data_IF_246290562820
#
_entry.id   IF_246290562820
#
_cell.length_a   1.000
_cell.length_b   1.000
_cell.length_c   1.000
_cell.angle_alpha   90.00
_cell.angle_beta   90.00
_cell.angle_gamma   90.00
#
_symmetry.space_group_name_H-M   'P 1'
#
loop_
_entity.id
_entity.type
_entity.pdbx_description
1 polymer ?
#
# COMPACT_ATOMS: atom_id res chain seq x y z
N UNK A 1 -8.02 28.66 19.92
CA UNK A 1 -8.63 27.72 19.53
C UNK A 1 -9.24 26.85 20.53
N UNK A 2 -9.48 25.78 21.16
CA UNK A 2 -10.43 25.19 21.95
C UNK A 2 -10.12 25.73 23.14
N UNK A 3 -9.36 25.79 23.59
CA UNK A 3 -8.83 26.51 24.89
C UNK A 3 -9.57 28.07 25.44
N UNK A 4 -10.02 28.99 24.20
CA UNK A 4 -10.20 30.00 23.62
C UNK A 4 -12.06 29.62 23.40
N UNK A 5 -12.28 28.52 23.80
CA UNK A 5 -14.08 29.03 22.75
C UNK A 5 -14.89 29.86 23.37
N UNK A 6 -15.08 30.28 24.80
CA UNK A 6 -15.63 31.08 25.36
C UNK A 6 -15.54 32.44 24.42
N UNK A 7 -14.26 32.89 24.78
CA UNK A 7 -13.52 34.29 23.71
C UNK A 7 -14.29 34.66 22.80
N UNK A 8 -13.74 33.28 21.77
CA UNK A 8 -14.66 33.29 20.61
C UNK A 8 -15.59 33.77 20.31
N UNK A 9 -16.72 32.36 21.26
CA UNK A 9 -18.01 33.18 21.31
C UNK A 9 -18.58 34.68 21.54
N UNK A 10 -18.22 34.98 22.62
CA UNK A 10 -17.95 36.64 22.94
C UNK A 10 -18.13 37.05 21.62
N UNK A 11 -16.69 37.08 21.02
CA UNK A 11 -16.24 38.34 19.93
C UNK A 11 -17.31 38.17 18.41
N UNK A 12 -17.25 37.19 18.17
CA UNK A 12 -18.66 36.62 16.95
C UNK A 12 -19.55 37.61 17.69
N UNK A 13 -20.25 37.13 18.89
CA UNK A 13 -21.68 37.89 19.13
C UNK A 13 -21.85 39.71 19.30
N UNK A 14 -20.25 40.08 19.92
CA UNK A 14 -19.98 41.07 20.09
C UNK A 14 -19.76 41.86 18.48
N UNK A 15 -19.71 40.88 17.45
CA UNK A 15 -19.49 40.99 16.08
C UNK A 15 -20.63 41.14 15.45
N UNK A 16 -21.95 41.12 16.16
CA UNK A 16 -23.15 40.83 15.50
C UNK A 16 -23.86 39.36 15.11
N UNK A 17 -22.95 38.20 15.25
CA UNK A 17 -23.72 37.27 15.06
C UNK A 17 -24.84 36.44 16.33
N UNK A 18 -25.63 36.30 15.73
CA UNK A 18 -26.70 35.30 16.35
C UNK A 18 -26.22 34.22 17.48
N UNK A 19 -26.77 34.44 18.48
CA UNK A 19 -26.52 32.91 19.37
C UNK A 19 -27.13 31.89 19.10
N UNK A 20 -27.98 31.77 18.17
CA UNK A 20 -28.76 30.56 17.41
C UNK A 20 -27.53 30.19 16.14
N UNK A 21 -26.52 30.81 15.59
CA UNK A 21 -25.54 30.61 14.56
C UNK A 21 -25.19 29.04 14.61
N UNK A 22 -25.78 28.27 13.92
CA UNK A 22 -24.82 26.92 14.05
C UNK A 22 -23.36 26.91 13.50
N UNK A 23 -22.75 25.96 14.72
CA UNK A 23 -21.47 25.96 15.03
C UNK A 23 -21.25 24.19 15.47
N UNK A 24 -19.58 23.68 14.27
CA UNK A 24 -19.53 22.69 14.51
C UNK A 24 -17.83 22.84 14.42
N UNK A 25 -17.15 21.73 15.90
CA UNK A 25 -16.29 21.57 16.11
C UNK A 25 -15.79 20.47 15.87
N UNK A 26 -14.59 20.29 14.90
CA UNK A 26 -13.78 18.92 14.51
C UNK A 26 -12.50 18.79 15.09
N UNK A 27 -12.19 18.14 16.23
CA UNK A 27 -11.38 17.54 16.52
C UNK A 27 -10.46 16.59 16.13
N UNK A 28 -9.16 16.43 15.22
CA UNK A 28 -8.42 15.34 14.88
C UNK A 28 -9.00 15.07 14.05
N UNK A 29 -9.31 16.17 12.92
CA UNK A 29 -9.79 16.12 11.55
C UNK A 29 -8.82 14.81 10.43
N UNK A 30 -9.72 13.90 9.95
CA UNK A 30 -9.16 12.80 9.05
C UNK A 30 -8.28 11.59 10.15
N UNK A 31 -8.32 11.87 11.28
CA UNK A 31 -8.07 11.05 12.16
C UNK A 31 -8.83 9.69 13.04
N UNK A 32 -8.55 8.69 12.95
CA UNK A 32 -9.69 7.40 13.67
C UNK A 32 -10.33 8.22 14.65
N UNK A 33 -9.54 8.65 15.32
CA UNK A 33 -10.28 9.30 16.99
C UNK A 33 -11.19 10.72 16.58
N UNK A 34 -10.72 11.13 15.44
CA UNK A 34 -12.11 12.59 14.89
C UNK A 34 -13.10 12.35 15.68
N UNK A 35 -13.56 13.70 17.04
CA UNK A 35 -14.21 13.79 17.62
C UNK A 35 -15.31 15.03 16.47
N UNK A 36 -16.71 15.19 16.38
CA UNK A 36 -17.36 16.24 15.95
C UNK A 36 -18.50 16.48 16.68
N UNK A 37 -18.29 17.90 17.46
CA UNK A 37 -19.37 18.42 18.20
C UNK A 37 -19.78 19.35 17.68
N UNK A 38 -21.77 19.51 17.87
CA UNK A 38 -22.49 20.45 17.14
C UNK A 38 -23.16 21.11 18.28
N UNK A 39 -23.38 22.42 17.86
CA UNK A 39 -24.73 22.83 18.49
C UNK A 39 -24.74 24.21 17.76
N UNK A 40 -25.46 25.44 18.65
CA UNK A 40 -25.27 26.62 17.91
C UNK A 40 -24.55 28.06 18.80
N UNK A 41 -24.19 29.06 18.66
CA UNK A 41 -22.79 29.44 18.97
C UNK A 41 -23.02 29.44 20.43
N UNK A 42 -24.44 29.93 20.90
CA UNK A 42 -24.81 30.14 22.24
C UNK A 42 -24.27 28.64 23.64
N UNK A 43 -24.15 27.64 22.77
CA UNK A 43 -24.29 26.67 23.76
C UNK A 43 -22.56 25.61 23.01
N UNK A 44 -21.75 25.91 22.25
CA UNK A 44 -21.17 25.01 21.53
C UNK A 44 -19.86 25.18 22.91
N UNK A 45 -19.72 26.23 23.26
CA UNK A 45 -18.65 25.65 24.77
C UNK A 45 -18.72 24.76 25.87
N UNK A 46 -19.98 24.66 26.44
CA UNK A 46 -20.48 24.03 26.98
C UNK A 46 -20.26 22.72 26.85
N UNK A 47 -20.86 22.25 25.16
CA UNK A 47 -21.28 20.63 24.45
C UNK A 47 -19.55 20.28 24.35
N UNK A 48 -18.33 21.46 23.62
CA UNK A 48 -17.03 21.31 23.94
C UNK A 48 -16.47 20.67 25.15
N UNK A 49 -16.70 21.09 25.92
CA UNK A 49 -16.29 20.46 27.43
C UNK A 49 -16.99 19.10 27.80
N UNK A 50 -18.19 19.43 27.46
CA UNK A 50 -18.77 17.84 27.89
C UNK A 50 -17.87 16.97 27.09
N UNK A 51 -17.73 16.44 25.98
CA UNK A 51 -17.30 15.89 25.18
C UNK A 51 -16.04 15.63 25.12
N UNK A 52 -15.03 16.01 25.90
CA UNK A 52 -13.71 16.27 25.47
C UNK A 52 -13.13 16.92 24.62
N UNK A 53 -13.32 17.59 24.20
CA UNK A 53 -12.96 18.03 22.64
C UNK A 53 -11.48 18.75 23.03
N UNK A 54 -10.23 18.33 21.96
CA UNK A 54 -8.94 18.50 22.34
C UNK A 54 -8.54 19.38 21.51
N UNK A 55 -7.24 20.69 21.00
CA UNK A 55 -6.81 20.78 20.20
C UNK A 55 -5.58 19.60 19.38
N UNK A 56 -5.46 19.48 18.19
CA UNK A 56 -5.79 20.78 17.57
C UNK A 56 -7.31 20.39 16.80
N UNK A 57 -8.64 21.71 16.43
CA UNK A 57 -9.50 21.35 16.10
C UNK A 57 -10.06 22.57 15.35
N UNK A 58 -10.90 22.67 14.25
CA UNK A 58 -11.38 23.07 13.04
C UNK A 58 -12.83 23.49 14.11
N UNK A 59 -12.92 24.85 13.68
CA UNK A 59 -13.88 25.58 13.58
C UNK A 59 -14.88 25.99 12.67
N UNK A 60 -16.27 25.33 12.55
CA UNK A 60 -17.13 25.82 11.22
C UNK A 60 -18.23 26.90 12.30
N UNK A 61 -18.13 28.00 11.49
CA UNK A 61 -19.56 28.83 12.13
C UNK A 61 -20.75 29.22 10.90
N UNK A 62 -21.69 29.12 10.85
CA UNK A 62 -22.97 29.68 9.98
C UNK A 62 -23.56 28.54 9.11
N UNK A 63 -24.35 28.56 8.06
CA UNK A 63 -25.36 27.94 7.76
C UNK A 63 -24.41 26.33 7.14
N UNK A 64 -22.94 26.35 6.81
CA UNK A 64 -22.07 25.73 6.01
C UNK A 64 -22.72 24.47 7.00
N UNK A 65 -22.20 24.68 7.98
CA UNK A 65 -22.50 23.66 9.49
C UNK A 65 -23.85 22.29 9.39
N UNK A 66 -24.51 22.68 8.46
CA UNK A 66 -25.55 21.76 7.81
C UNK A 66 -25.20 20.75 7.16
N UNK A 67 -24.82 21.35 6.15
CA UNK A 67 -23.88 20.61 4.89
C UNK A 67 -23.56 19.55 5.19
N UNK A 68 -22.94 18.98 6.44
CA UNK A 68 -22.21 17.41 6.93
C UNK A 68 -23.56 16.51 6.66
N UNK A 69 -24.69 16.77 6.65
CA UNK A 69 -26.06 15.82 6.44
C UNK A 69 -25.89 15.01 5.25
N UNK A 70 -25.29 16.15 4.70
CA UNK A 70 -25.57 15.70 2.93
C UNK A 70 -24.22 14.88 2.78
N UNK A 71 -22.69 15.26 3.51
CA UNK A 71 -21.80 14.88 3.24
C UNK A 71 -20.59 14.53 4.59
N UNK A 72 -21.56 13.38 5.09
CA UNK A 72 -21.53 12.41 6.38
C UNK A 72 -20.61 11.49 6.13
N UNK A 73 -19.81 10.95 5.05
CA UNK A 73 -19.19 10.39 4.31
C UNK A 73 -18.32 9.70 5.93
N UNK A 74 -17.92 10.04 6.38
CA UNK A 74 -16.43 9.28 7.55
C UNK A 74 -17.41 8.96 8.06
N UNK A 75 -18.58 9.03 8.52
CA UNK A 75 -19.67 8.47 10.11
C UNK A 75 -20.36 7.61 9.48
N UNK A 76 -20.34 7.29 8.22
CA UNK A 76 -21.38 6.15 7.58
C UNK A 76 -20.64 4.94 6.94
N UNK A 77 -19.42 5.38 6.61
CA UNK A 77 -18.57 4.70 6.07
C UNK A 77 -17.78 3.74 6.49
N UNK A 78 -17.47 2.63 6.11
CA UNK A 78 -16.49 1.44 7.20
C UNK A 78 -15.36 2.02 7.08
N UNK A 79 -15.00 2.06 8.24
CA UNK A 79 -13.36 2.31 8.37
C UNK A 79 -12.74 1.17 7.89
N UNK A 80 -11.35 1.21 7.11
CA UNK A 80 -10.51 0.59 7.10
C UNK A 80 -9.08 0.54 7.11
N UNK A 81 -8.80 -0.44 7.73
CA UNK A 81 -7.12 0.40 7.93
C UNK A 81 -6.40 -0.71 6.40
N UNK A 82 -5.38 0.13 5.71
CA UNK A 82 -4.94 -0.83 4.72
C UNK A 82 -3.68 -0.39 5.05
N UNK A 83 -2.98 -2.01 4.93
CA UNK A 83 -1.73 -2.22 5.17
C UNK A 83 -0.02 -2.07 4.45
N UNK A 84 -0.85 -1.74 2.68
CA UNK A 84 -0.06 -1.91 1.54
C UNK A 84 0.70 -0.73 1.34
N UNK A 85 1.06 -0.46 -0.05
CA UNK A 85 1.67 0.28 -0.52
C UNK A 85 1.49 1.21 -1.61
N UNK A 86 0.10 0.53 -1.94
CA UNK A 86 -0.84 1.11 -3.43
C UNK A 86 -1.58 1.96 -2.71
N UNK A 87 -1.15 2.99 -2.22
CA UNK A 87 -2.53 4.00 -1.93
C UNK A 87 -3.57 4.14 -2.91
N UNK A 88 -3.61 4.09 -4.24
CA UNK A 88 -3.94 3.66 -5.52
C UNK A 88 -5.27 3.08 -5.65
N UNK A 89 -5.96 1.93 -4.35
CA UNK A 89 -6.76 1.07 -4.12
C UNK A 89 -7.90 1.06 -3.12
N UNK A 90 -7.86 2.30 -2.49
CA UNK A 90 -8.59 3.04 -2.06
C UNK A 90 -10.63 3.59 -2.59
N UNK A 91 -10.77 2.43 -3.70
CA UNK A 91 -11.88 2.35 -4.99
C UNK A 91 -13.09 2.06 -4.00
N UNK A 92 -13.06 1.36 -3.09
CA UNK A 92 -14.50 0.87 -2.49
C UNK A 92 -15.11 1.79 -1.33
N UNK A 93 -16.48 1.84 -1.73
CA UNK A 93 -17.00 2.55 -0.27
C UNK A 93 -16.41 2.48 1.03
N UNK A 94 -15.78 2.94 1.36
CA UNK A 94 -14.74 3.91 2.98
C UNK A 94 -14.24 4.57 3.35
N UNK A 95 -14.07 4.69 4.72
CA UNK A 95 -12.98 5.91 5.02
C UNK A 95 -11.89 4.98 5.85
N UNK A 96 -10.34 5.34 4.70
CA UNK A 96 -9.31 4.43 4.44
C UNK A 96 -8.59 5.38 5.53
N UNK A 97 -7.62 4.46 6.17
CA UNK A 97 -6.59 4.77 7.05
C UNK A 97 -5.08 3.95 6.61
N UNK A 98 -4.50 4.87 5.80
CA UNK A 98 -3.34 4.31 5.67
C UNK A 98 -2.13 3.96 6.19
N UNK A 99 -1.85 3.03 7.00
CA UNK A 99 -0.66 2.49 7.54
C UNK A 99 0.22 1.62 6.63
N UNK A 100 0.77 1.73 6.32
CA UNK A 100 1.88 0.92 5.53
C UNK A 100 2.61 0.02 6.29
N UNK A 101 2.70 -1.17 5.91
CA UNK A 101 3.34 -1.82 7.32
C UNK A 101 4.68 -2.29 6.99
N UNK A 102 5.14 -1.86 5.78
CA UNK A 102 6.61 -2.20 4.67
C UNK A 102 7.11 -0.72 3.97
N UNK A 103 8.51 -0.96 4.16
CA UNK A 103 9.00 0.48 2.90
C UNK A 103 9.80 -0.34 2.11
N UNK A 104 9.88 0.46 1.18
CA UNK A 104 10.72 -0.42 -0.19
C UNK A 104 11.81 0.44 -0.30
N UNK A 105 13.35 0.66 -0.31
CA UNK A 105 13.85 1.20 0.11
C UNK A 105 15.26 0.59 -0.87
N UNK A 106 16.00 1.72 -1.31
CA UNK A 106 17.30 1.69 -2.43
C UNK A 106 18.04 0.27 -1.52
N UNK A 107 19.22 -0.26 -2.39
CA UNK A 107 20.06 -0.67 -1.94
C UNK A 107 21.41 0.15 -1.38
N UNK A 108 22.33 -0.34 -0.38
CA UNK A 108 23.44 0.49 0.12
C UNK A 108 24.46 0.78 -1.05
N UNK A 109 24.42 -1.21 -1.54
CA UNK A 109 25.61 -1.51 -3.30
C UNK A 109 24.87 -2.03 -3.89
N UNK A 110 25.18 -1.71 -4.63
CA UNK A 110 24.70 -1.67 -6.52
C UNK A 110 25.53 -2.69 -7.02
N UNK A 111 26.80 -2.97 -6.69
CA UNK A 111 28.01 -3.34 -7.51
C UNK A 111 27.34 -4.80 -7.85
N UNK A 112 27.21 -5.52 -7.74
CA UNK A 112 26.86 -6.87 -8.33
C UNK A 112 25.55 -6.48 -9.04
N UNK A 113 24.86 -5.64 -9.06
CA UNK A 113 23.24 -5.73 -9.72
C UNK A 113 23.56 -4.62 -11.02
N UNK A 114 24.15 -3.50 -10.84
CA UNK A 114 25.55 -2.90 -11.68
C UNK A 114 25.95 -3.86 -12.96
N UNK A 115 26.60 -4.76 -12.28
CA UNK A 115 27.40 -5.88 -13.12
C UNK A 115 26.72 -6.43 -13.91
N UNK A 116 25.02 -6.51 -13.29
CA UNK A 116 24.13 -7.79 -14.55
C UNK A 116 23.88 -6.47 -15.56
N UNK A 117 23.81 -5.35 -15.20
CA UNK A 117 22.84 -4.60 -15.88
C UNK A 117 23.87 -3.72 -17.53
N UNK A 118 25.26 -3.64 -16.92
CA UNK A 118 26.57 -4.01 -17.93
C UNK A 118 26.18 -5.25 -18.51
N UNK A 119 26.06 -6.32 -18.55
CA UNK A 119 25.78 -7.04 -19.24
C UNK A 119 24.76 -7.65 -19.71
N UNK A 120 23.57 -6.34 -19.59
CA UNK A 120 21.90 -7.06 -19.43
C UNK A 120 21.68 -7.77 -20.93
N UNK A 121 22.61 -7.75 -21.49
CA UNK A 121 22.33 -8.31 -23.44
C UNK A 121 22.71 -9.14 -23.28
N UNK A 122 23.34 -10.39 -22.45
CA UNK A 122 24.26 -11.33 -22.05
C UNK A 122 22.98 -12.45 -22.09
N UNK A 123 21.59 -11.69 -21.58
CA UNK A 123 20.45 -12.27 -21.52
C UNK A 123 19.25 -12.55 -22.14
N UNK A 124 18.39 -14.12 -21.97
CA UNK A 124 17.61 -14.17 -23.20
C UNK A 124 16.38 -13.42 -22.16
N UNK A 125 16.12 -13.54 -21.29
CA UNK A 125 15.13 -13.25 -20.65
C UNK A 125 15.08 -12.78 -19.52
N UNK A 126 14.49 -11.48 -18.88
CA UNK A 126 14.09 -11.26 -17.76
C UNK A 126 13.48 -11.33 -16.87
N UNK A 127 12.75 -11.86 -15.97
CA UNK A 127 11.85 -12.38 -15.14
C UNK A 127 11.29 -11.68 -14.15
N UNK A 128 10.45 -10.33 -13.62
CA UNK A 128 10.07 -9.59 -12.49
C UNK A 128 8.85 -9.95 -12.49
N UNK A 129 9.00 -10.76 -10.77
CA UNK A 129 8.01 -11.05 -9.96
C UNK A 129 7.12 -9.68 -9.06
N UNK A 130 7.78 -8.59 -8.92
CA UNK A 130 7.25 -7.55 -8.07
C UNK A 130 6.90 -6.30 -9.41
N UNK A 131 6.10 -5.74 -8.88
CA UNK A 131 6.29 -3.72 -9.42
C UNK A 131 7.43 -3.40 -9.43
N UNK A 132 7.90 -3.47 -8.04
CA UNK A 132 9.18 -2.66 -7.54
C UNK A 132 10.38 -3.39 -7.96
N UNK A 133 10.40 -4.68 -8.47
CA UNK A 133 11.26 -5.40 -9.23
C UNK A 133 11.75 -4.22 -10.74
N UNK A 134 10.67 -4.02 -11.14
CA UNK A 134 10.58 -2.95 -12.43
C UNK A 134 11.18 -2.22 -11.53
N UNK A 135 10.30 -1.13 -10.77
CA UNK A 135 10.81 0.58 -10.37
C UNK A 135 12.39 0.30 -10.49
N UNK A 136 12.60 -0.57 -9.34
CA UNK A 136 14.20 0.00 -8.63
C UNK A 136 15.23 -0.55 -10.18
N UNK A 137 14.97 -1.32 -11.24
CA UNK A 137 15.83 -1.90 -12.26
C UNK A 137 15.65 -0.94 -13.21
N UNK A 138 14.62 -0.32 -13.50
CA UNK A 138 14.70 1.47 -14.17
C UNK A 138 15.51 2.12 -13.34
N UNK A 139 15.29 2.54 -12.21
CA UNK A 139 15.55 3.19 -11.62
C UNK A 139 17.01 3.31 -12.14
N UNK A 140 17.48 2.34 -11.25
CA UNK A 140 18.99 1.91 -11.49
C UNK A 140 19.22 2.07 -12.96
N UNK A 141 18.82 1.49 -13.91
CA UNK A 141 19.41 1.10 -15.36
C UNK A 141 19.70 3.19 -15.47
N UNK A 142 18.46 3.85 -15.63
CA UNK A 142 18.98 5.09 -15.88
C UNK A 142 19.80 5.58 -15.10
N UNK A 143 20.08 5.33 -13.58
CA UNK A 143 21.19 6.14 -12.91
C UNK A 143 22.79 5.71 -13.43
N UNK A 144 22.68 4.38 -13.67
CA UNK A 144 24.17 4.50 -14.87
C UNK A 144 24.44 4.14 -16.10
N UNK A 145 23.50 5.40 -16.69
CA UNK A 145 23.58 5.82 -17.72
C UNK A 145 22.88 5.21 -18.97
N UNK A 146 21.72 4.46 -18.90
CA UNK A 146 21.26 3.59 -20.08
C UNK A 146 19.51 3.21 -19.63
N UNK A 147 19.14 3.51 -20.67
CA UNK A 147 17.67 3.83 -20.76
C UNK A 147 16.98 1.98 -21.64
N UNK A 148 15.48 2.15 -21.47
CA UNK A 148 15.12 0.71 -22.08
C UNK A 148 15.35 -0.04 -23.60
N UNK A 149 16.23 1.06 -24.23
CA UNK A 149 16.92 0.81 -25.70
C UNK A 149 17.91 -0.80 -25.75
N UNK A 150 18.26 -0.77 -24.33
CA UNK A 150 19.43 -1.32 -24.11
C UNK A 150 18.96 -2.86 -24.34
N UNK A 151 17.29 -3.07 -23.41
CA UNK A 151 16.71 -4.01 -23.76
C UNK A 151 16.27 -4.65 -24.70
N UNK A 152 16.48 -3.96 -25.88
CA UNK A 152 16.44 -4.83 -27.02
C UNK A 152 16.86 -5.82 -27.62
N UNK A 153 16.02 -7.00 -28.10
CA UNK A 153 16.24 -8.51 -28.06
C UNK A 153 15.86 -9.26 -26.85
N UNK A 154 16.17 -8.65 -25.84
CA UNK A 154 15.64 -9.39 -24.56
C UNK A 154 14.32 -9.59 -24.39
N UNK A 155 13.85 -10.69 -23.95
CA UNK A 155 12.23 -10.98 -23.62
C UNK A 155 11.82 -11.01 -22.11
N UNK A 156 10.69 -10.43 -21.78
CA UNK A 156 10.44 -9.85 -20.56
C UNK A 156 9.34 -10.76 -20.13
N UNK A 157 9.09 -11.48 -18.77
CA UNK A 157 8.08 -11.59 -18.33
C UNK A 157 7.41 -10.86 -16.83
N UNK A 158 6.56 -10.78 -16.53
CA UNK A 158 6.11 -10.57 -15.55
C UNK A 158 4.88 -11.68 -14.79
N UNK A 159 5.22 -11.44 -13.39
CA UNK A 159 4.18 -12.51 -12.54
C UNK A 159 2.55 -12.18 -12.90
N UNK A 160 2.48 -10.89 -12.96
CA UNK A 160 1.23 -10.74 -12.69
C UNK A 160 1.05 -9.17 -13.72
N UNK A 161 -0.64 -9.32 -13.88
CA UNK A 161 -0.88 -7.69 -14.88
C UNK A 161 -0.45 -6.53 -13.35
N UNK A 162 -0.63 -6.14 -11.83
CA UNK A 162 0.30 -5.30 -12.05
C UNK A 162 1.27 -4.57 -12.07
N UNK A 163 2.40 -5.88 -12.12
CA UNK A 163 3.96 -5.88 -12.62
C UNK A 163 3.88 -5.51 -14.37
N UNK A 164 3.33 -6.15 -15.00
CA UNK A 164 2.84 -5.75 -16.07
C UNK A 164 2.70 -4.29 -16.77
N UNK A 165 1.39 -3.82 -15.89
CA UNK A 165 1.23 -2.35 -16.17
C UNK A 165 2.18 -1.79 -15.75
N UNK A 166 3.34 -2.05 -14.46
CA UNK A 166 4.24 -1.20 -13.93
C UNK A 166 5.13 -1.50 -15.51
N UNK A 167 5.24 -2.05 -16.06
CA UNK A 167 6.96 -2.42 -17.20
C UNK A 167 5.94 -1.12 -18.22
N UNK A 168 4.92 -1.02 -18.75
CA UNK A 168 4.27 -0.15 -19.64
C UNK A 168 4.57 1.48 -19.43
N UNK A 169 4.76 1.56 -17.93
CA UNK A 169 5.26 3.08 -17.53
C UNK A 169 6.77 3.53 -17.93
N UNK A 170 7.61 2.15 -17.98
CA UNK A 170 8.64 2.44 -19.00
C UNK A 170 9.09 2.04 -20.22
N UNK A 171 8.04 2.29 -21.19
CA UNK A 171 7.54 1.82 -22.27
C UNK A 171 7.93 0.42 -22.67
N UNK A 172 7.76 -0.44 -22.52
CA UNK A 172 7.47 -2.13 -22.08
C UNK A 172 6.76 -2.75 -21.93
N UNK A 173 5.63 -3.89 -23.18
CA UNK A 173 5.41 -4.38 -22.77
C UNK A 173 5.84 -5.94 -22.73
N UNK A 174 5.41 -6.44 -21.89
CA UNK A 174 5.94 -7.76 -20.95
C UNK A 174 5.50 -8.70 -22.36
N UNK A 175 6.67 -10.07 -22.76
CA UNK A 175 6.30 -10.70 -23.92
C UNK A 175 5.28 -12.03 -23.30
N UNK A 176 5.31 -12.23 -22.32
CA UNK A 176 4.74 -13.12 -21.06
C UNK A 176 4.44 -12.10 -19.83
N UNK A 177 2.66 -12.69 -19.80
CA UNK A 177 2.17 -12.50 -18.35
C UNK A 177 1.08 -13.58 -18.00
N UNK A 178 1.28 -14.60 -16.98
CA UNK A 178 0.56 -15.35 -16.80
C UNK A 178 -1.02 -15.19 -16.50
N UNK A 179 -1.60 -16.24 -16.88
CA UNK A 179 -3.58 -16.14 -16.20
C UNK A 179 -3.76 -16.60 -15.41
N UNK A 180 -3.10 -16.93 -14.40
CA UNK A 180 -2.61 -17.35 -13.00
C UNK A 180 -1.51 -16.44 -12.25
N UNK A 181 -1.52 -14.99 -11.86
CA UNK A 181 -0.76 -14.34 -11.39
C UNK A 181 0.04 -14.29 -10.21
N UNK A 182 0.65 -15.63 -10.22
CA UNK A 182 1.64 -16.34 -9.55
C UNK A 182 2.64 -16.71 -9.82
N UNK A 183 4.49 -17.07 -8.79
CA UNK A 183 4.97 -17.60 -9.68
C UNK A 183 4.97 -18.87 -10.27
N UNK A 184 3.75 -19.75 -9.63
CA UNK A 184 3.35 -21.21 -10.31
C UNK A 184 2.87 -21.03 -11.22
N UNK A 185 1.87 -19.90 -11.44
CA UNK A 185 1.45 -19.67 -13.01
C UNK A 185 2.48 -19.43 -13.95
N UNK A 186 3.27 -18.41 -13.73
CA UNK A 186 4.47 -18.17 -14.61
C UNK A 186 5.13 -19.45 -15.11
N UNK A 187 5.79 -20.73 -14.01
CA UNK A 187 6.20 -21.63 -13.76
C UNK A 187 5.52 -22.59 -15.02
N UNK A 188 4.30 -22.68 -14.91
CA UNK A 188 3.40 -23.01 -15.82
C UNK A 188 3.43 -23.11 -16.92
N UNK A 189 3.39 -21.76 -17.20
CA UNK A 189 3.60 -21.12 -18.52
C UNK A 189 4.85 -21.37 -19.81
N UNK A 190 6.08 -21.46 -19.04
CA UNK A 190 6.79 -21.91 -19.40
C UNK A 190 7.44 -23.32 -19.72
N UNK A 191 6.63 -24.26 -18.75
CA UNK A 191 6.47 -25.66 -18.24
C UNK A 191 5.87 -26.47 -19.29
N UNK A 192 5.23 -26.35 -20.46
CA UNK A 192 4.15 -26.49 -21.28
C UNK A 192 2.84 -26.86 -21.63
N UNK A 193 2.57 -25.97 -20.46
CA UNK A 193 0.97 -26.80 -20.13
C UNK A 193 -0.54 -25.70 -20.82
N UNK A 194 0.47 -24.28 -21.42
CA UNK A 194 -0.08 -23.55 -21.69
C UNK A 194 -0.48 -23.22 -23.38
N UNK A 195 0.32 -24.21 -24.34
CA UNK A 195 -0.05 -24.04 -25.95
C UNK A 195 0.90 -22.93 -26.86
N UNK A 196 1.57 -22.57 -25.82
CA UNK A 196 2.98 -21.45 -26.21
C UNK A 196 4.26 -22.54 -25.82
N UNK A 197 5.23 -22.87 -26.76
CA UNK A 197 6.13 -23.55 -26.16
C UNK A 197 7.27 -22.60 -26.29
N UNK A 198 7.53 -21.74 -24.77
CA UNK A 198 8.63 -21.15 -24.23
C UNK A 198 9.79 -22.38 -23.91
N UNK A 199 10.28 -23.06 -24.68
CA UNK A 199 11.88 -23.50 -23.96
C UNK A 199 12.49 -23.05 -23.23
N UNK A 200 12.98 -22.77 -22.07
CA UNK A 200 13.86 -22.27 -21.14
C UNK A 200 15.11 -22.86 -21.11
N UNK A 201 15.24 -24.13 -21.46
CA UNK A 201 16.47 -25.06 -21.54
C UNK A 201 17.76 -24.40 -22.36
N UNK A 202 18.69 -24.31 -21.33
CA UNK A 202 19.83 -23.48 -21.95
C UNK A 202 20.17 -22.06 -21.89
N UNK A 203 18.68 -21.12 -20.92
CA UNK A 203 17.94 -19.65 -21.61
C UNK A 203 18.82 -18.91 -20.24
N UNK A 204 19.79 -17.79 -20.78
CA UNK A 204 20.40 -17.29 -19.19
C UNK A 204 18.97 -16.11 -18.66
N UNK A 205 18.73 -16.60 -17.65
CA UNK A 205 17.04 -15.85 -17.11
C UNK A 205 18.03 -14.81 -16.15
N UNK A 206 17.80 -13.21 -16.29
CA UNK A 206 18.07 -12.77 -15.34
C UNK A 206 16.72 -12.34 -14.06
N UNK A 207 16.98 -12.22 -12.75
CA UNK A 207 15.70 -12.20 -11.94
C UNK A 207 15.88 -10.90 -10.83
N UNK A 208 15.70 -9.88 -11.34
CA UNK A 208 15.53 -8.88 -9.91
C UNK A 208 14.33 -8.81 -9.30
N UNK A 209 15.20 -9.15 -7.85
CA UNK A 209 14.07 -9.49 -6.66
C UNK A 209 14.90 -8.56 -5.51
N UNK A 210 13.72 -8.56 -4.09
CA UNK A 210 13.95 -7.93 -2.94
C UNK A 210 15.00 -8.46 -2.01
N UNK A 211 15.71 -8.37 -1.32
CA UNK A 211 16.75 -8.75 -0.58
C UNK A 211 15.94 -9.86 0.20
N UNK A 212 14.76 -9.85 0.75
CA UNK A 212 13.82 -10.87 1.70
C UNK A 212 13.15 -11.84 0.67
N UNK A 213 13.47 -11.61 -0.77
CA UNK A 213 12.29 -12.84 -1.12
C UNK A 213 12.69 -14.37 -1.07
N UNK A 214 11.99 -15.69 -1.38
CA UNK A 214 12.26 -16.88 -1.10
C UNK A 214 12.63 -17.15 -2.38
N UNK A 215 13.87 -18.03 -2.77
CA UNK A 215 14.38 -18.65 -4.02
C UNK A 215 13.90 -19.28 -5.08
N UNK A 216 11.85 -19.60 -4.52
CA UNK A 216 11.59 -20.22 -5.61
C UNK A 216 10.80 -20.83 -6.25
N UNK A 217 10.94 -19.51 -6.71
CA UNK A 217 11.03 -18.54 -8.46
C UNK A 217 12.33 -19.13 -9.12
N UNK A 218 13.69 -19.00 -8.36
CA UNK A 218 14.81 -19.10 -8.99
C UNK A 218 15.06 -20.78 -8.94
N UNK A 219 14.50 -21.64 -8.26
CA UNK A 219 14.74 -23.14 -7.95
C UNK A 219 13.74 -23.85 -9.35
N UNK A 220 12.79 -22.97 -9.30
CA UNK A 220 11.62 -23.13 -10.60
C UNK A 220 12.13 -22.93 -12.30
N UNK A 221 12.59 -21.84 -12.20
CA UNK A 221 13.32 -21.60 -13.44
C UNK A 221 14.68 -22.30 -13.71
N UNK A 222 15.56 -22.87 -12.55
CA UNK A 222 16.30 -24.04 -13.00
C UNK A 222 15.94 -25.27 -13.40
N UNK A 223 15.06 -25.49 -12.28
CA UNK A 223 14.58 -26.92 -12.65
C UNK A 223 13.77 -27.38 -14.12
N UNK A 224 13.30 -26.02 -14.56
CA UNK A 224 13.32 -25.99 -16.33
C UNK A 224 14.78 -26.10 -17.22
N UNK A 225 15.67 -25.72 -17.05
CA UNK A 225 16.86 -25.97 -16.90
C UNK A 225 17.69 -24.41 -17.75
N UNK A 226 16.70 -23.54 -17.32
CA UNK A 226 17.76 -22.16 -17.25
C UNK A 226 18.48 -21.68 -16.28
N UNK A 227 19.61 -21.02 -16.88
CA UNK A 227 20.50 -20.18 -16.11
C UNK A 227 20.20 -19.09 -15.79
N UNK A 228 19.68 -19.22 -14.34
CA UNK A 228 19.55 -18.04 -13.49
C UNK A 228 20.26 -17.01 -12.80
N UNK A 229 20.56 -16.06 -13.29
CA UNK A 229 21.53 -15.13 -12.42
C UNK A 229 20.05 -14.25 -11.62
N UNK A 230 20.17 -14.52 -10.87
CA UNK A 230 19.67 -13.78 -9.39
C UNK A 230 20.27 -12.37 -8.72
N UNK A 231 19.66 -11.36 -8.47
CA UNK A 231 20.45 -10.22 -7.93
C UNK A 231 18.64 -9.54 -7.39
N UNK A 232 19.62 -8.59 -6.14
CA UNK A 232 18.79 -7.71 -5.50
C UNK A 232 18.75 -6.05 -6.12
N UNK A 233 17.55 -6.09 -6.47
CA UNK A 233 17.14 -4.74 -6.68
C UNK A 233 16.87 -3.64 -5.79
N UNK A 234 16.64 -4.09 -4.85
CA UNK A 234 15.76 -3.05 -3.79
C UNK A 234 15.84 -3.84 -2.17
N UNK A 235 15.19 -3.06 -0.94
CA UNK A 235 15.44 -3.61 -0.19
C UNK A 235 13.47 -3.60 0.32
N UNK A 236 13.84 -4.51 1.49
CA UNK A 236 12.34 -4.56 1.57
C UNK A 236 12.80 -4.45 3.32
N UNK A 237 12.15 -3.39 3.80
CA UNK A 237 12.23 -3.05 5.50
C UNK A 237 10.43 -3.12 5.75
N UNK A 238 10.71 -3.24 7.45
CA UNK A 238 9.31 -2.70 8.18
C UNK A 238 9.39 -1.44 8.26
N UNK A 239 8.11 -1.06 7.60
CA UNK A 239 8.34 0.72 8.32
C UNK A 239 8.48 0.81 9.48
N UNK A 240 9.10 2.10 9.84
CA UNK A 240 9.81 2.18 11.14
C UNK A 240 9.56 2.73 12.01
N UNK A 241 8.34 4.03 11.73
CA UNK A 241 7.43 4.72 12.82
C UNK A 241 6.09 4.43 12.25
N UNK A 242 5.60 3.06 12.92
CA UNK A 242 4.17 2.59 12.91
C UNK A 242 3.44 3.30 14.18
N UNK A 243 2.71 3.92 14.08
CA UNK A 243 1.51 4.62 15.13
C UNK A 243 0.79 3.60 16.07
N UNK A 244 0.74 4.09 17.25
CA UNK A 244 -0.54 3.30 18.18
C UNK A 244 -1.43 3.01 17.23
N UNK A 245 -2.51 2.42 17.89
CA UNK A 245 -3.81 2.17 16.77
C UNK A 245 -4.88 1.61 17.99
N UNK A 246 -5.60 1.89 18.32
CA UNK A 246 -6.67 1.52 18.46
C UNK A 246 -7.66 0.53 17.64
N UNK A 247 -7.44 -0.64 17.78
CA UNK A 247 -8.13 -1.29 16.71
C UNK A 247 -9.30 -1.84 16.47
N UNK A 248 -9.96 -1.18 17.75
CA UNK A 248 -11.66 -0.97 17.61
C UNK A 248 -12.08 -0.16 16.86
N UNK A 249 -11.25 0.48 16.79
CA UNK A 249 -12.26 1.90 15.87
C UNK A 249 -12.06 1.51 14.03
N UNK A 250 -11.71 0.11 13.64
CA UNK A 250 -11.77 -0.26 12.62
C UNK A 250 -12.88 -1.12 12.15
N UNK A 251 -13.62 -1.61 11.24
CA UNK A 251 -14.69 -2.14 10.72
C UNK A 251 -14.03 -3.68 9.97
N UNK A 252 -12.77 -3.25 8.97
CA UNK A 252 -11.30 -3.99 8.19
C UNK A 252 -10.34 -3.54 8.23
N UNK A 253 -9.54 -4.62 8.61
CA UNK A 253 -7.89 -4.99 7.91
C UNK A 253 -8.08 -5.24 6.93
N UNK A 254 -7.24 -4.64 5.83
CA UNK A 254 -6.64 -4.94 4.42
C UNK A 254 -5.10 -5.63 4.36
N UNK A 255 -4.99 -7.03 4.15
CA UNK A 255 -3.55 -7.21 4.03
C UNK A 255 -3.01 -7.57 2.56
N UNK A 256 -2.25 -6.88 2.16
CA UNK A 256 -1.32 -6.88 0.65
C UNK A 256 -0.54 -7.74 0.51
N UNK A 257 0.00 -8.71 1.44
CA UNK A 257 0.69 -9.50 1.44
C UNK A 257 1.55 -10.41 2.48
N UNK A 258 2.39 -11.78 2.57
CA UNK A 258 2.72 -11.96 3.81
C UNK A 258 3.24 -11.31 4.60
N UNK A 259 4.09 -10.41 4.29
CA UNK A 259 5.12 -9.13 4.67
C UNK A 259 3.84 -8.43 5.36
N UNK A 260 2.99 -8.11 5.06
CA UNK A 260 2.33 -7.02 5.83
C UNK A 260 1.56 -7.46 6.85
N UNK A 261 0.76 -9.18 7.32
CA UNK A 261 0.04 -9.80 7.97
C UNK A 261 1.12 -10.15 9.13
N UNK A 262 2.44 -10.58 8.54
CA UNK A 262 3.39 -10.66 9.96
C UNK A 262 4.21 -9.38 10.51
N UNK A 263 4.50 -8.32 9.93
CA UNK A 263 4.45 -7.18 10.31
C UNK A 263 3.25 -6.19 11.34
N UNK A 264 1.97 -6.67 11.37
CA UNK A 264 1.04 -6.72 11.68
C UNK A 264 0.70 -7.13 12.71
N UNK A 265 1.04 -8.58 12.88
CA UNK A 265 1.47 -9.99 14.12
C UNK A 265 2.10 -9.17 15.00
N UNK A 266 3.48 -8.90 14.59
CA UNK A 266 4.32 -8.35 15.39
C UNK A 266 4.13 -6.72 16.22
N UNK A 267 3.59 -6.28 15.50
CA UNK A 267 3.78 -4.44 15.82
C UNK A 267 2.37 -4.28 16.95
N UNK A 268 0.92 -5.06 16.61
CA UNK A 268 -0.03 -4.92 17.06
C UNK A 268 -0.51 -6.35 17.84
N UNK A 269 -0.25 -7.27 17.97
CA UNK A 269 -0.22 -9.00 18.25
C UNK A 269 -1.26 -9.68 17.67
N UNK A 270 -3.21 -8.86 17.94
CA UNK A 270 -4.42 -9.42 17.19
C UNK A 270 -5.03 -8.79 16.97
N UNK A 271 -6.05 -8.68 16.06
CA UNK A 271 -7.49 -8.29 16.15
C UNK A 271 -8.63 -8.73 17.03
N UNK A 272 -9.22 -7.21 17.49
CA UNK A 272 -11.08 -7.45 17.89
C UNK A 272 -11.54 -8.34 17.26
N UNK A 273 -12.58 -9.06 17.97
CA UNK A 273 -13.02 -10.11 16.64
C UNK A 273 -13.84 -9.62 16.08
N UNK A 274 -14.84 -7.92 15.99
CA UNK A 274 -15.52 -7.75 15.21
C UNK A 274 -14.64 -7.25 13.98
N UNK A 275 -13.65 -7.18 13.78
CA UNK A 275 -12.82 -6.26 12.57
C UNK A 275 -12.35 -7.81 11.72
N UNK A 276 -13.33 -7.55 10.55
CA UNK A 276 -13.22 -8.17 9.26
C UNK A 276 -11.64 -8.06 9.24
N UNK A 277 -11.55 -9.40 8.16
CA UNK A 277 -9.92 -9.55 7.86
C UNK A 277 -9.86 -9.88 5.86
N UNK A 278 -9.39 -8.83 4.90
CA UNK A 278 -9.13 -8.98 3.79
C UNK A 278 -7.68 -9.30 3.85
N UNK A 279 -7.60 -9.96 2.23
CA UNK A 279 -6.30 -10.79 2.13
C UNK A 279 -6.51 -10.36 0.79
N UNK A 280 -5.34 -9.58 -0.01
CA UNK A 280 -5.21 -10.13 -1.45
C UNK A 280 -4.37 -10.84 -1.66
N UNK A 281 -4.35 -12.11 -2.42
CA UNK A 281 -4.59 -12.94 -2.84
C UNK A 281 -4.16 -14.20 -1.83
N UNK A 282 -3.72 -16.31 -2.40
CA UNK A 282 -4.02 -16.78 -1.61
C UNK A 282 -2.87 -16.75 -0.25
N UNK A 283 -1.92 -16.85 -0.88
CA UNK A 283 -0.38 -16.48 -0.14
C UNK A 283 -0.93 -15.52 0.71
N UNK A 284 -1.20 -14.64 0.75
CA UNK A 284 -1.65 -13.68 2.01
C UNK A 284 -2.43 -14.07 3.03
N UNK A 285 -3.38 -14.59 2.61
CA UNK A 285 -4.71 -15.33 2.99
C UNK A 285 -3.62 -16.52 4.11
N UNK A 286 -3.22 -17.45 3.45
CA UNK A 286 -2.38 -18.56 4.18
C UNK A 286 -2.01 -18.06 4.89
N UNK A 287 -0.69 -16.96 5.39
CA UNK A 287 -0.24 -16.18 6.21
C UNK A 287 -1.03 -15.71 7.28
N UNK A 288 -1.96 -15.03 6.72
CA UNK A 288 -2.83 -14.42 8.22
C UNK A 288 -4.09 -15.78 8.78
N UNK A 289 -3.92 -16.89 7.71
CA UNK A 289 -4.45 -18.03 9.08
C UNK A 289 -3.30 -18.35 9.67
N UNK A 290 -2.01 -18.94 9.63
CA UNK A 290 -0.65 -19.08 10.02
C UNK A 290 -0.40 -18.08 11.37
N UNK A 291 -0.87 -17.09 11.08
CA UNK A 291 -0.83 -15.91 11.97
C UNK A 291 -1.49 -15.66 13.46
N UNK A 292 -2.99 -16.84 12.98
CA UNK A 292 -4.38 -16.60 14.06
C UNK A 292 -4.77 -14.94 13.77
N UNK A 293 -5.24 -14.31 12.59
CA UNK A 293 -5.54 -13.28 12.32
C UNK A 293 -6.64 -13.49 11.59
N UNK A 294 -7.10 -14.38 11.51
CA UNK A 294 -8.52 -14.80 10.77
C UNK A 294 -9.30 -15.09 12.02
N UNK A 295 -10.56 -14.68 12.46
CA UNK A 295 -11.20 -14.62 13.76
C UNK A 295 -11.97 -16.40 13.47
#
# INVERSE_FOLDING_TARGET
GVNNISGIVSSLVKSGKSLDTPVAIVSKAADINQKTVRGELGNIAEKAGTEGIEPPAIFIIGKTVNLEKDFNWFRKNKKVLFTGLSEERFFTEGTYFHVPLISIEPLDDYAEFDGCLKRIRDFDWIVFASRYGVEYFFKRLRKIGYDSRVLADIKIAAVGNSTGKRLVDFGISADLVPRKESSEGLVEEFSFKGGKKIDLKGKKVFLPRSDISDKGLEKDLRKLGAAVTASFAYKNRIFGNLPDLDLNGFDEVIFTSPSTVRNFKKRYGGLPRDVKVKCIGDVTLREAKRCRLLG
#
